data_IF_085520480274
#
_entry.id   IF_085520480274
#
_cell.length_a   1.000
_cell.length_b   1.000
_cell.length_c   1.000
_cell.angle_alpha   90.00
_cell.angle_beta   90.00
_cell.angle_gamma   90.00
#
_symmetry.space_group_name_H-M   'P 1'
#
loop_
_entity.id
_entity.type
_entity.pdbx_description
1 polymer ?
#
# COMPACT_ATOMS: atom_id res chain seq x y z
N UNK A 1 -19.76 43.83 -11.16
CA UNK A 1 -17.99 43.60 -11.37
C UNK A 1 -17.98 42.22 -11.37
N UNK A 2 -17.22 42.21 -13.23
CA UNK A 2 -16.98 40.93 -13.94
C UNK A 2 -15.71 39.67 -13.30
N UNK A 3 -15.97 38.82 -13.06
CA UNK A 3 -14.94 37.79 -12.70
C UNK A 3 -14.22 37.16 -14.05
N UNK A 4 -13.07 37.92 -13.38
CA UNK A 4 -11.62 38.11 -14.42
C UNK A 4 -10.72 37.49 -13.37
N UNK A 5 -10.80 36.25 -13.05
CA UNK A 5 -9.42 35.18 -12.72
C UNK A 5 -10.06 33.67 -13.17
N UNK A 6 -9.70 33.31 -14.02
CA UNK A 6 -9.32 32.34 -14.47
C UNK A 6 -8.82 32.17 -16.04
N UNK A 7 -7.98 32.72 -16.65
CA UNK A 7 -7.68 31.91 -17.88
C UNK A 7 -5.81 32.36 -17.68
N UNK A 8 -6.06 30.89 -16.64
CA UNK A 8 -4.38 30.17 -17.13
C UNK A 8 -4.23 29.50 -18.55
N UNK A 9 -3.66 30.17 -19.38
CA UNK A 9 -3.53 29.38 -20.64
C UNK A 9 -3.03 28.26 -21.20
N UNK A 10 -3.94 27.86 -21.58
CA UNK A 10 -3.61 26.14 -21.80
C UNK A 10 -2.09 26.48 -22.93
N UNK A 11 -1.77 27.00 -23.42
CA UNK A 11 -0.41 27.29 -23.88
C UNK A 11 1.09 26.94 -23.23
N UNK A 12 0.84 27.45 -21.87
CA UNK A 12 1.88 27.39 -21.46
C UNK A 12 2.19 25.86 -20.71
N UNK A 13 0.75 25.08 -20.43
CA UNK A 13 1.36 24.08 -20.03
C UNK A 13 1.82 22.92 -21.57
N UNK A 14 0.74 23.08 -22.27
CA UNK A 14 1.62 22.57 -23.69
C UNK A 14 3.14 22.92 -24.02
N UNK A 15 3.26 23.87 -23.49
CA UNK A 15 4.72 24.76 -23.83
C UNK A 15 5.68 23.65 -22.85
N UNK A 16 5.91 23.52 -21.76
CA UNK A 16 5.88 22.98 -21.19
C UNK A 16 6.38 21.49 -21.16
N UNK A 17 5.25 21.13 -21.85
CA UNK A 17 5.21 19.55 -22.02
C UNK A 17 6.00 18.92 -23.29
N UNK A 18 5.96 20.27 -24.13
CA UNK A 18 6.92 20.53 -25.81
C UNK A 18 7.95 20.14 -25.08
N UNK A 19 8.55 21.00 -24.37
CA UNK A 19 10.48 21.09 -24.04
C UNK A 19 10.39 19.79 -23.60
N UNK A 20 9.98 19.14 -22.53
CA UNK A 20 10.15 17.90 -21.83
C UNK A 20 10.64 16.62 -22.76
N UNK A 21 10.29 16.87 -23.99
CA UNK A 21 9.75 16.13 -25.16
C UNK A 21 10.98 16.22 -26.21
N UNK A 22 11.56 17.70 -26.38
CA UNK A 22 12.70 17.98 -27.10
C UNK A 22 14.26 17.43 -27.11
N UNK A 23 14.53 17.55 -25.26
CA UNK A 23 15.54 16.27 -25.07
C UNK A 23 15.40 14.98 -24.95
N UNK A 24 15.07 13.97 -25.52
CA UNK A 24 14.45 12.86 -25.90
C UNK A 24 15.05 12.23 -27.11
N UNK A 25 15.07 13.50 -28.48
CA UNK A 25 15.44 13.58 -29.94
C UNK A 25 16.93 13.67 -30.18
N UNK A 26 17.89 13.71 -29.02
CA UNK A 26 19.25 13.95 -29.55
C UNK A 26 19.81 12.37 -29.69
N UNK A 27 19.90 11.83 -30.89
CA UNK A 27 20.54 10.45 -31.48
C UNK A 27 22.61 11.11 -31.05
N UNK A 28 22.95 10.72 -30.29
CA UNK A 28 24.28 10.62 -29.94
C UNK A 28 24.86 9.63 -32.04
N UNK A 29 25.27 10.39 -33.03
CA UNK A 29 25.69 9.68 -33.96
C UNK A 29 27.47 9.63 -33.08
N UNK A 30 27.04 8.19 -33.26
CA UNK A 30 28.75 7.57 -32.43
C UNK A 30 30.11 7.82 -33.23
N UNK A 31 30.87 8.36 -32.65
CA UNK A 31 32.26 8.96 -33.71
C UNK A 31 32.77 7.25 -33.18
N UNK A 32 32.65 6.64 -33.88
CA UNK A 32 33.26 5.42 -34.34
C UNK A 32 35.18 5.66 -34.33
N UNK A 33 35.42 5.69 -33.24
CA UNK A 33 37.21 6.12 -32.82
C UNK A 33 37.54 4.56 -32.48
N UNK A 34 38.31 3.71 -33.64
CA UNK A 34 38.82 2.96 -33.43
C UNK A 34 39.11 2.21 -31.98
N UNK A 35 38.43 1.40 -31.25
CA UNK A 35 38.94 -0.19 -30.33
C UNK A 35 39.77 -1.01 -30.72
N UNK A 36 40.79 -1.05 -30.99
CA UNK A 36 41.46 -2.60 -31.06
C UNK A 36 41.05 -3.43 -30.45
N UNK A 37 40.46 -4.18 -30.93
CA UNK A 37 39.98 -5.64 -30.33
C UNK A 37 41.36 -6.15 -29.70
N UNK A 38 41.28 -6.29 -28.58
CA UNK A 38 42.31 -7.09 -27.79
C UNK A 38 41.27 -8.13 -27.98
N UNK A 39 42.09 -9.04 -28.68
CA UNK A 39 41.31 -10.11 -28.43
C UNK A 39 42.15 -11.20 -27.68
N UNK A 40 41.33 -11.03 -26.56
CA UNK A 40 41.48 -11.98 -25.31
C UNK A 40 41.87 -13.17 -25.70
N UNK A 41 42.97 -14.20 -26.38
CA UNK A 41 43.05 -15.51 -26.58
C UNK A 41 42.51 -16.26 -25.40
N UNK A 42 40.68 -16.34 -25.87
CA UNK A 42 40.10 -17.17 -24.69
C UNK A 42 40.89 -18.54 -24.46
N UNK A 43 42.10 -19.22 -23.06
CA UNK A 43 42.68 -20.18 -22.96
C UNK A 43 41.21 -21.15 -23.00
N UNK A 44 40.44 -21.93 -23.63
CA UNK A 44 39.42 -22.84 -23.78
C UNK A 44 40.47 -24.05 -22.52
N UNK A 45 39.73 -23.85 -21.17
CA UNK A 45 40.09 -24.39 -19.82
C UNK A 45 38.32 -24.44 -19.35
N UNK A 46 38.24 -25.71 -19.13
CA UNK A 46 37.43 -26.51 -18.00
C UNK A 46 37.22 -26.60 -16.92
N UNK A 47 36.40 -25.61 -15.89
CA UNK A 47 36.84 -25.84 -14.60
C UNK A 47 35.66 -26.91 -14.16
N UNK A 48 36.21 -27.96 -13.42
CA UNK A 48 35.21 -28.84 -12.63
C UNK A 48 35.26 -28.57 -11.19
N UNK A 49 33.94 -28.55 -10.18
CA UNK A 49 34.45 -28.38 -9.28
C UNK A 49 33.29 -29.41 -7.97
N UNK A 50 32.67 -29.11 -6.84
CA UNK A 50 31.63 -29.65 -6.47
C UNK A 50 31.36 -28.55 -5.51
N UNK A 51 30.09 -28.23 -5.29
CA UNK A 51 29.64 -27.28 -4.31
C UNK A 51 28.55 -28.17 -3.24
N UNK A 52 29.04 -28.08 -1.49
CA UNK A 52 29.08 -29.01 -0.26
C UNK A 52 28.34 -27.82 0.72
N UNK A 53 27.83 -28.25 1.38
CA UNK A 53 27.43 -27.85 2.69
C UNK A 53 28.70 -28.11 3.56
N UNK A 54 28.41 -27.36 4.75
CA UNK A 54 29.50 -27.12 6.37
C UNK A 54 29.43 -28.72 6.96
N UNK A 55 28.50 -29.78 6.66
CA UNK A 55 28.66 -31.51 6.97
C UNK A 55 28.99 -32.21 5.83
N UNK A 56 29.49 -31.44 4.97
CA UNK A 56 30.06 -32.01 3.50
C UNK A 56 29.02 -32.90 2.60
N UNK A 57 27.73 -32.29 2.86
CA UNK A 57 26.95 -32.84 1.73
C UNK A 57 26.45 -32.42 0.61
N UNK A 58 26.19 -32.73 -0.26
CA UNK A 58 26.40 -32.05 -1.99
C UNK A 58 25.40 -31.16 -2.25
N UNK A 59 25.39 -30.04 -2.39
CA UNK A 59 23.83 -28.91 -2.33
C UNK A 59 23.63 -29.10 -4.13
N UNK A 60 22.41 -30.07 -4.19
CA UNK A 60 21.99 -30.09 -5.93
C UNK A 60 21.39 -28.71 -6.22
N UNK A 61 21.87 -28.48 -7.16
CA UNK A 61 20.79 -27.08 -7.82
C UNK A 61 21.86 -25.70 -8.06
N UNK A 62 22.61 -25.60 -7.29
CA UNK A 62 23.59 -24.43 -7.15
C UNK A 62 24.10 -23.52 -7.66
N UNK A 63 23.91 -22.37 -8.41
CA UNK A 63 24.42 -21.15 -9.14
C UNK A 63 25.51 -21.50 -9.27
N UNK A 64 27.05 -21.63 -10.50
CA UNK A 64 27.92 -20.98 -10.01
C UNK A 64 28.46 -20.09 -11.29
N UNK A 65 28.63 -18.95 -11.41
CA UNK A 65 28.70 -18.04 -12.41
C UNK A 65 30.27 -17.62 -11.86
N UNK A 66 30.79 -17.14 -13.41
CA UNK A 66 31.82 -16.59 -13.06
C UNK A 66 30.99 -14.99 -13.24
N UNK A 67 32.27 -14.18 -11.79
CA UNK A 67 32.08 -13.02 -11.96
C UNK A 67 32.11 -11.78 -13.12
N UNK A 68 30.70 -11.08 -13.00
CA UNK A 68 30.75 -10.14 -14.55
C UNK A 68 30.95 -10.77 -15.23
N UNK A 69 30.18 -11.96 -15.72
CA UNK A 69 30.10 -12.55 -16.89
C UNK A 69 28.69 -13.29 -17.20
N UNK A 70 27.97 -13.47 -18.21
CA UNK A 70 26.69 -14.82 -18.55
C UNK A 70 27.30 -15.44 -18.51
N UNK A 71 28.44 -16.49 -17.65
CA UNK A 71 28.93 -17.73 -17.95
C UNK A 71 28.98 -18.13 -17.29
N UNK A 72 27.87 -19.27 -16.75
CA UNK A 72 27.32 -19.87 -15.54
C UNK A 72 26.98 -21.65 -15.84
N UNK A 73 26.80 -22.21 -14.79
CA UNK A 73 26.16 -23.28 -14.69
C UNK A 73 25.09 -23.86 -13.49
N UNK A 74 24.79 -24.80 -13.05
CA UNK A 74 23.76 -25.86 -12.23
C UNK A 74 24.81 -26.83 -11.88
N UNK A 75 24.79 -27.11 -10.62
CA UNK A 75 25.52 -28.20 -10.01
C UNK A 75 24.21 -29.60 -10.26
N UNK A 76 24.69 -30.70 -10.30
CA UNK A 76 24.08 -31.97 -9.96
C UNK A 76 23.87 -32.33 -9.11
N UNK A 77 22.86 -33.57 -9.04
CA UNK A 77 22.46 -34.55 -8.46
C UNK A 77 23.66 -34.80 -6.97
N UNK A 78 24.91 -34.76 -7.62
CA UNK A 78 26.23 -35.31 -6.41
C UNK A 78 27.17 -33.96 -6.27
N UNK A 79 26.16 -32.64 -6.41
CA UNK A 79 27.28 -31.18 -6.29
C UNK A 79 27.82 -30.78 -7.15
N UNK A 80 28.09 -31.65 -8.35
CA UNK A 80 29.69 -31.08 -9.01
C UNK A 80 28.84 -30.37 -10.26
N UNK A 81 29.88 -29.27 -10.31
CA UNK A 81 29.68 -28.63 -11.70
C UNK A 81 30.94 -28.90 -12.57
N UNK A 82 30.46 -28.13 -13.88
CA UNK A 82 31.69 -28.16 -15.02
C UNK A 82 31.06 -27.18 -15.97
N UNK A 83 32.64 -26.13 -15.66
CA UNK A 83 32.05 -24.86 -16.47
C UNK A 83 33.62 -24.95 -17.50
N UNK A 84 32.76 -24.13 -18.71
CA UNK A 84 33.55 -23.89 -19.84
C UNK A 84 34.54 -22.88 -19.91
N UNK A 85 35.21 -22.63 -20.76
CA UNK A 85 35.54 -21.29 -20.66
C UNK A 85 35.87 -19.91 -19.16
N UNK A 86 36.70 -20.73 -18.38
CA UNK A 86 36.54 -20.56 -16.75
C UNK A 86 37.72 -20.30 -15.86
N UNK A 87 38.94 -20.40 -17.08
CA UNK A 87 40.18 -20.70 -16.12
C UNK A 87 40.65 -19.34 -15.26
N UNK A 88 40.20 -18.89 -15.30
CA UNK A 88 40.59 -17.47 -14.73
C UNK A 88 39.40 -16.67 -14.53
N UNK A 89 39.55 -15.82 -12.94
CA UNK A 89 38.06 -15.12 -12.64
C UNK A 89 37.88 -15.80 -11.40
N UNK A 90 37.06 -15.02 -11.05
CA UNK A 90 35.78 -15.30 -9.65
C UNK A 90 34.94 -16.39 -9.69
N UNK A 91 34.62 -16.81 -9.38
CA UNK A 91 33.05 -17.72 -8.96
C UNK A 91 32.08 -17.06 -8.03
N UNK A 92 31.74 -16.98 -8.50
CA UNK A 92 30.30 -16.40 -7.57
C UNK A 92 29.58 -17.98 -7.73
N UNK A 93 29.45 -18.27 -6.20
CA UNK A 93 28.54 -19.49 -5.88
C UNK A 93 27.45 -19.10 -5.36
N UNK A 94 26.19 -19.63 -5.18
CA UNK A 94 24.82 -19.03 -4.77
C UNK A 94 23.65 -20.51 -4.45
N UNK A 95 23.31 -20.09 -3.47
CA UNK A 95 22.31 -21.34 -3.42
C UNK A 95 21.05 -20.76 -2.40
N UNK A 96 19.89 -21.26 -2.80
CA UNK A 96 18.55 -20.63 -1.61
C UNK A 96 19.04 -21.23 -0.76
N UNK A 97 18.86 -20.04 1.28
CA UNK A 97 19.02 -20.27 1.99
C UNK A 97 20.88 -20.75 2.45
N UNK A 98 21.71 -20.70 1.20
CA UNK A 98 22.69 -20.26 1.65
C UNK A 98 23.97 -18.88 1.35
N UNK A 99 24.89 -18.51 2.15
CA UNK A 99 25.39 -17.11 1.65
C UNK A 99 26.09 -17.76 0.64
N UNK A 100 26.31 -16.70 -0.39
CA UNK A 100 26.55 -16.56 -1.51
C UNK A 100 28.38 -16.17 -1.34
N UNK A 101 29.04 -17.59 -1.87
CA UNK A 101 30.49 -17.38 -1.71
C UNK A 101 31.18 -17.20 -2.92
N UNK A 102 32.79 -16.28 -2.89
CA UNK A 102 33.20 -15.88 -4.02
C UNK A 102 34.43 -16.59 -4.15
N UNK A 103 34.98 -17.32 -5.17
CA UNK A 103 36.00 -18.24 -5.16
C UNK A 103 37.08 -17.88 -6.41
N UNK A 104 38.12 -17.53 -5.27
CA UNK A 104 39.03 -17.04 -7.00
C UNK A 104 39.75 -18.66 -7.67
N UNK A 105 39.62 -18.79 -9.17
CA UNK A 105 39.85 -19.84 -9.94
C UNK A 105 41.49 -20.38 -9.80
N UNK A 106 42.33 -18.99 -9.65
CA UNK A 106 43.90 -18.75 -9.87
C UNK A 106 44.55 -20.04 -10.68
N UNK A 107 43.83 -20.79 -12.08
CA UNK A 107 44.17 -21.54 -12.49
C UNK A 107 44.18 -22.85 -12.36
N UNK A 108 43.16 -23.38 -11.02
CA UNK A 108 43.04 -24.61 -10.88
C UNK A 108 41.49 -25.40 -11.34
N UNK A 109 42.06 -26.51 -12.22
CA UNK A 109 40.79 -27.32 -12.72
C UNK A 109 40.19 -28.09 -11.92
N UNK A 110 40.03 -28.05 -10.59
CA UNK A 110 39.22 -28.95 -9.74
C UNK A 110 39.13 -27.49 -8.02
N UNK A 111 37.90 -27.31 -8.31
CA UNK A 111 37.17 -26.10 -7.49
C UNK A 111 36.11 -27.27 -6.57
N UNK A 112 36.61 -27.11 -4.60
CA UNK A 112 35.75 -27.17 -3.91
C UNK A 112 35.40 -26.16 -3.23
N UNK A 113 33.86 -25.98 -3.20
CA UNK A 113 33.50 -24.92 -2.49
C UNK A 113 32.13 -25.63 -1.64
N UNK A 114 32.45 -25.28 0.14
CA UNK A 114 31.79 -25.25 0.74
C UNK A 114 30.85 -23.74 1.63
N UNK A 115 29.31 -23.87 0.91
CA UNK A 115 28.06 -23.17 1.48
C UNK A 115 28.00 -23.17 2.99
N UNK A 116 28.00 -22.18 3.37
CA UNK A 116 27.62 -21.78 5.03
C UNK A 116 25.81 -21.38 4.63
N UNK A 117 25.20 -22.24 5.80
CA UNK A 117 23.95 -21.68 5.81
C UNK A 117 23.80 -20.68 5.83
N UNK A 118 23.15 -19.63 5.09
CA UNK A 118 22.57 -18.20 5.42
C UNK A 118 21.26 -18.29 6.72
N UNK A 119 22.11 -18.50 8.07
CA UNK A 119 21.15 -17.95 9.02
C UNK A 119 20.35 -16.92 9.13
N UNK A 120 20.70 -15.96 8.24
CA UNK A 120 20.24 -14.80 8.43
C UNK A 120 19.30 -14.98 7.14
N UNK A 121 18.55 -16.01 7.02
CA UNK A 121 16.89 -16.58 6.79
C UNK A 121 16.68 -15.27 7.63
N UNK A 122 15.66 -13.87 6.45
CA UNK A 122 14.96 -12.88 7.95
C UNK A 122 14.17 -13.84 8.37
N UNK A 123 14.86 -14.55 9.95
CA UNK A 123 13.60 -14.54 10.72
C UNK A 123 12.95 -13.55 11.07
N UNK A 124 11.62 -13.67 10.16
CA UNK A 124 10.63 -12.14 10.25
C UNK A 124 9.88 -12.83 11.90
N UNK A 125 10.63 -11.73 12.39
CA UNK A 125 10.14 -11.14 13.78
C UNK A 125 8.83 -10.76 14.07
N UNK A 126 8.03 -11.45 14.37
CA UNK A 126 6.86 -10.55 14.73
C UNK A 126 6.82 -10.36 15.92
N UNK A 127 6.32 -9.03 16.44
CA UNK A 127 5.88 -8.25 17.22
C UNK A 127 4.81 -8.95 17.97
N UNK A 128 4.74 -9.71 19.09
CA UNK A 128 3.79 -10.71 19.61
C UNK A 128 3.43 -10.09 21.16
N UNK A 129 2.47 -9.41 21.34
CA UNK A 129 2.18 -8.47 23.16
C UNK A 129 3.73 -7.92 23.95
N UNK A 130 3.85 -7.93 24.60
CA UNK A 130 5.69 -6.96 24.84
C UNK A 130 6.61 -7.16 23.96
N UNK A 131 6.54 -8.41 23.43
CA UNK A 131 7.99 -9.25 23.18
C UNK A 131 8.24 -9.48 21.58
N UNK A 132 9.31 -9.66 21.44
CA UNK A 132 9.18 -9.89 19.34
C UNK A 132 9.72 -11.96 19.44
N UNK A 133 8.99 -12.33 18.47
CA UNK A 133 9.06 -13.53 18.82
C UNK A 133 9.73 -14.28 17.06
N UNK A 134 10.27 -15.42 17.05
CA UNK A 134 10.10 -15.59 15.77
C UNK A 134 8.80 -16.25 14.90
N UNK A 135 8.41 -15.73 13.61
CA UNK A 135 7.31 -16.02 13.22
C UNK A 135 7.10 -18.07 13.40
N UNK A 136 7.78 -18.21 13.05
CA UNK A 136 7.91 -19.76 13.04
C UNK A 136 7.80 -20.55 14.27
N UNK A 137 7.97 -19.81 15.60
CA UNK A 137 7.63 -20.33 17.21
C UNK A 137 6.13 -19.87 17.32
N UNK A 138 5.61 -19.07 16.20
CA UNK A 138 4.03 -18.85 16.99
C UNK A 138 3.50 -19.72 17.15
N UNK A 139 2.72 -20.77 17.72
CA UNK A 139 1.40 -21.56 17.96
C UNK A 139 0.35 -21.08 17.52
N UNK A 140 -0.31 -19.51 17.60
CA UNK A 140 -1.28 -18.80 17.51
C UNK A 140 -1.58 -18.54 16.31
N UNK A 141 -2.75 -18.03 15.76
CA UNK A 141 -3.34 -17.69 14.76
C UNK A 141 -3.49 -16.27 14.50
N UNK A 142 -1.96 -15.91 14.08
CA UNK A 142 -1.00 -14.81 13.72
C UNK A 142 -0.88 -14.62 12.21
N UNK A 143 -1.56 -13.71 11.61
CA UNK A 143 -1.50 -13.00 10.36
C UNK A 143 -0.51 -11.35 10.50
N UNK A 144 0.19 -11.54 9.78
CA UNK A 144 1.74 -10.74 10.03
C UNK A 144 1.42 -9.90 8.25
N UNK A 145 1.79 -9.03 8.14
CA UNK A 145 1.76 -8.30 6.90
C UNK A 145 3.14 -6.91 6.80
N UNK A 146 3.99 -7.63 5.95
CA UNK A 146 4.44 -6.53 5.78
C UNK A 146 4.24 -4.90 4.83
N UNK A 147 4.43 -3.92 5.46
CA UNK A 147 3.71 -2.90 4.74
C UNK A 147 4.60 -2.17 3.32
N UNK A 148 5.92 -2.38 3.35
CA UNK A 148 6.07 -2.13 1.97
C UNK A 148 6.26 -3.09 1.47
N UNK A 149 5.63 -4.25 1.19
CA UNK A 149 5.18 -5.25 -0.10
C UNK A 149 3.58 -5.00 -0.26
N UNK A 150 2.97 -4.82 1.00
CA UNK A 150 1.15 -5.37 0.93
C UNK A 150 0.94 -3.86 0.46
N UNK A 151 1.51 -2.24 0.98
CA UNK A 151 0.72 -1.33 0.99
C UNK A 151 1.38 -0.40 -0.54
N UNK A 152 2.66 -0.57 -0.77
CA UNK A 152 2.94 -0.17 -1.90
C UNK A 152 2.21 -0.49 -3.00
N UNK A 153 2.02 0.35 -3.90
CA UNK A 153 1.43 0.94 -4.92
C UNK A 153 -0.36 0.89 -4.56
N UNK A 154 -0.47 1.07 -3.31
CA UNK A 154 -2.37 1.45 -3.45
C UNK A 154 -2.06 2.82 -3.45
N UNK A 155 -3.06 3.41 -4.02
CA UNK A 155 -3.14 4.96 -3.75
C UNK A 155 -4.38 5.55 -3.04
N UNK A 156 -4.27 4.58 -1.57
CA UNK A 156 -4.91 5.40 -0.67
C UNK A 156 -4.27 5.85 0.54
N UNK A 157 -4.64 7.04 1.53
CA UNK A 157 -3.84 7.32 2.67
C UNK A 157 -3.96 6.84 3.68
N UNK A 158 -5.29 6.08 3.97
CA UNK A 158 -5.89 5.47 5.04
C UNK A 158 -5.77 4.17 5.20
N UNK A 159 -4.75 3.71 5.86
CA UNK A 159 -4.27 2.54 6.40
C UNK A 159 -4.81 1.51 6.84
N UNK A 160 -6.47 1.94 7.30
CA UNK A 160 -7.37 1.36 7.70
C UNK A 160 -7.71 0.46 5.96
N UNK A 161 -8.12 1.29 5.10
CA UNK A 161 -8.77 1.08 4.35
C UNK A 161 -7.57 0.01 3.38
N UNK A 162 -6.40 -0.09 3.64
CA UNK A 162 -5.59 -0.13 2.52
C UNK A 162 -5.25 -1.62 2.89
N UNK A 163 -5.79 -2.11 4.08
CA UNK A 163 -5.72 -3.46 4.32
C UNK A 163 -7.02 -4.16 4.11
N UNK A 164 -8.06 -3.67 3.74
CA UNK A 164 -9.20 -4.25 2.70
C UNK A 164 -8.73 -5.46 2.27
N UNK A 165 -9.24 -6.75 2.59
CA UNK A 165 -8.66 -8.52 1.44
C UNK A 165 -6.97 -8.44 1.82
N UNK A 166 -6.71 -7.92 2.68
CA UNK A 166 -5.08 -8.68 2.52
C UNK A 166 -5.39 -9.82 4.03
N UNK A 167 -5.86 -9.25 5.18
CA UNK A 167 -5.30 -10.30 6.17
C UNK A 167 -6.79 -11.34 6.39
N UNK A 168 -6.87 -12.32 6.50
CA UNK A 168 -8.20 -13.45 6.25
C UNK A 168 -8.61 -13.18 7.56
N UNK A 169 -9.84 -13.22 7.57
CA UNK A 169 -11.02 -12.86 8.30
C UNK A 169 -11.08 -11.24 8.95
N UNK A 170 -10.14 -10.00 8.39
CA UNK A 170 -10.51 -9.25 8.78
C UNK A 170 -11.76 -8.27 7.75
N UNK A 171 -12.42 -7.77 8.64
CA UNK A 171 -13.71 -7.05 7.14
C UNK A 171 -13.53 -5.71 7.69
N UNK A 172 -13.41 -4.79 6.22
CA UNK A 172 -13.23 -2.83 6.91
C UNK A 172 -14.43 -2.41 5.93
N UNK A 173 -15.51 -2.38 6.53
CA UNK A 173 -16.95 -1.33 5.72
C UNK A 173 -16.37 0.10 6.21
N UNK A 174 -17.16 0.74 4.92
CA UNK A 174 -16.99 2.22 4.91
C UNK A 174 -18.61 2.40 4.06
N UNK A 175 -19.50 2.96 5.20
CA UNK A 175 -20.73 3.37 4.65
C UNK A 175 -20.68 4.37 3.43
N UNK A 176 -19.42 5.10 3.01
CA UNK A 176 -19.67 6.22 2.43
C UNK A 176 -18.00 6.37 1.74
N UNK A 177 -18.38 7.25 0.55
CA UNK A 177 -16.55 7.42 -0.17
C UNK A 177 -15.88 8.45 0.92
N UNK A 178 -16.66 9.42 1.86
CA UNK A 178 -15.77 10.31 2.07
C UNK A 178 -14.55 10.19 2.63
N UNK A 179 -13.12 11.08 2.69
CA UNK A 179 -12.51 10.80 3.48
C UNK A 179 -12.29 11.00 4.93
N UNK A 180 -13.61 11.93 5.41
CA UNK A 180 -13.59 12.20 6.53
C UNK A 180 -14.14 11.00 7.40
N UNK A 181 -14.83 10.27 7.29
CA UNK A 181 -15.22 9.09 7.83
C UNK A 181 -13.87 7.77 7.94
N UNK A 182 -14.59 7.30 8.70
CA UNK A 182 -13.87 6.43 9.62
C UNK A 182 -13.99 4.99 9.36
N UNK A 183 -13.54 4.00 8.85
CA UNK A 183 -14.14 2.90 8.14
C UNK A 183 -14.24 2.08 9.70
N UNK A 184 -15.12 0.85 9.51
CA UNK A 184 -15.32 -0.03 10.56
C UNK A 184 -14.75 -1.01 9.97
N UNK A 185 -13.66 -1.71 11.54
CA UNK A 185 -12.98 -2.91 11.39
C UNK A 185 -13.67 -3.89 12.39
N UNK A 186 -13.77 -4.88 11.89
CA UNK A 186 -14.63 -6.37 11.95
C UNK A 186 -13.30 -7.55 12.07
N UNK A 187 -12.80 -8.38 12.86
CA UNK A 187 -12.35 -9.52 12.92
C UNK A 187 -13.20 -10.58 13.16
N UNK A 188 -13.08 -11.93 12.41
CA UNK A 188 -14.38 -12.82 12.33
C UNK A 188 -15.40 -12.85 12.57
N UNK A 189 -16.23 -11.33 11.85
CA UNK A 189 -17.40 -10.92 11.80
C UNK A 189 -17.58 -10.72 13.30
N UNK A 190 -19.43 -10.85 13.69
CA UNK A 190 -19.88 -9.99 15.05
C UNK A 190 -19.97 -11.57 16.12
N UNK A 191 -18.88 -10.87 16.99
CA UNK A 191 -19.03 -11.95 17.97
C UNK A 191 -19.56 -11.78 19.21
N UNK A 192 -20.48 -10.53 19.30
CA UNK A 192 -21.04 -9.88 20.32
C UNK A 192 -22.14 -8.92 19.49
N UNK A 193 -22.98 -8.90 20.49
CA UNK A 193 -23.98 -8.01 20.42
C UNK A 193 -23.31 -6.30 20.37
N UNK A 194 -22.51 -6.00 21.60
CA UNK A 194 -21.89 -4.98 21.80
C UNK A 194 -20.95 -4.95 20.85
N UNK A 195 -20.02 -4.09 21.18
CA UNK A 195 -18.64 -3.90 20.18
C UNK A 195 -18.02 -4.36 20.00
N UNK A 196 -17.34 -5.17 18.82
CA UNK A 196 -16.78 -6.10 18.50
C UNK A 196 -15.47 -5.68 17.43
N UNK A 197 -15.16 -4.23 17.95
CA UNK A 197 -14.08 -3.45 17.13
C UNK A 197 -12.85 -4.66 17.99
N UNK A 198 -11.52 -4.44 16.80
CA UNK A 198 -10.21 -5.26 17.82
C UNK A 198 -9.44 -4.13 18.29
N UNK A 199 -8.86 -4.50 19.14
CA UNK A 199 -8.17 -3.25 19.49
C UNK A 199 -6.60 -3.40 18.91
N UNK A 200 -6.41 -1.94 18.72
CA UNK A 200 -5.72 -1.44 17.89
C UNK A 200 -4.21 -0.96 18.46
N UNK A 201 -3.02 -1.38 18.46
CA UNK A 201 -2.15 -0.90 19.35
C UNK A 201 -1.17 -0.11 18.07
N UNK A 202 -0.31 1.18 18.58
CA UNK A 202 0.75 1.81 17.77
C UNK A 202 1.71 1.94 18.73
N UNK A 203 2.68 0.93 17.99
CA UNK A 203 3.89 1.09 18.59
C UNK A 203 3.71 0.53 20.16
N UNK A 204 2.66 -0.30 20.43
CA UNK A 204 2.54 -0.74 21.71
C UNK A 204 1.82 0.26 22.95
N UNK A 205 1.40 1.22 22.16
CA UNK A 205 0.44 2.26 22.91
C UNK A 205 -0.93 1.76 22.29
N UNK A 206 -2.19 1.58 22.99
CA UNK A 206 -3.57 1.70 22.14
C UNK A 206 -3.77 2.66 21.49
N UNK A 207 -4.57 2.42 20.73
CA UNK A 207 -4.94 3.84 19.43
C UNK A 207 -6.60 3.38 19.49
N UNK A 208 -6.87 4.76 18.89
CA UNK A 208 -8.58 4.47 17.89
C UNK A 208 -8.45 4.51 16.77
N UNK A 209 -9.62 4.02 16.07
CA UNK A 209 -9.69 3.61 14.61
C UNK A 209 -8.88 5.43 13.74
N UNK A 210 -9.36 5.99 14.35
CA UNK A 210 -9.48 7.47 13.47
C UNK A 210 -8.08 7.76 13.65
N UNK A 211 -7.04 7.39 14.85
CA UNK A 211 -5.74 7.71 15.30
C UNK A 211 -4.79 6.81 13.80
N UNK A 212 -5.26 5.43 13.49
CA UNK A 212 -5.01 4.60 12.43
C UNK A 212 -5.11 5.56 11.16
N UNK A 213 -5.65 6.12 11.17
CA UNK A 213 -6.27 7.44 9.53
C UNK A 213 -5.33 8.25 10.20
N UNK A 214 -5.16 8.69 10.75
CA UNK A 214 -3.79 9.77 10.58
C UNK A 214 -1.94 9.27 10.45
N UNK A 215 -2.05 8.13 10.41
CA UNK A 215 -0.75 7.44 10.62
C UNK A 215 -0.37 7.72 8.28
N UNK A 216 0.52 7.85 8.38
CA UNK A 216 1.18 7.51 7.28
C UNK A 216 1.37 5.74 6.88
N UNK A 217 0.67 5.46 5.90
CA UNK A 217 1.36 4.11 5.27
C UNK A 217 2.95 3.50 5.27
N UNK A 218 3.67 4.82 4.47
CA UNK A 218 5.23 4.21 4.42
C UNK A 218 5.69 4.76 5.39
N UNK A 219 5.00 5.26 7.00
CA UNK A 219 6.29 4.98 7.92
C UNK A 219 5.80 3.82 9.01
N UNK A 220 4.98 2.67 8.43
CA UNK A 220 4.16 1.36 8.50
C UNK A 220 5.48 0.50 8.32
N UNK A 221 5.55 -0.24 9.27
CA UNK A 221 7.12 -1.24 8.80
C UNK A 221 6.11 -2.72 8.65
N UNK A 222 5.44 -2.80 9.40
CA UNK A 222 4.69 -4.50 9.35
C UNK A 222 3.32 -4.19 10.01
N UNK A 223 2.40 -5.08 10.38
CA UNK A 223 1.10 -5.32 10.60
C UNK A 223 1.08 -6.51 11.17
N UNK A 224 0.42 -7.08 11.87
CA UNK A 224 0.03 -8.07 12.75
C UNK A 224 -0.65 -7.99 13.24
N UNK A 225 -1.73 -9.02 13.00
CA UNK A 225 -2.67 -9.31 13.69
C UNK A 225 -3.23 -10.82 14.43
N UNK A 226 -3.70 -10.44 15.63
CA UNK A 226 -4.00 -11.64 16.84
C UNK A 226 -5.25 -11.61 17.03
N UNK A 227 -5.82 -13.19 16.96
CA UNK A 227 -6.50 -13.65 16.83
C UNK A 227 -6.99 -14.84 17.94
N UNK A 228 -7.89 -15.02 18.14
CA UNK A 228 -8.51 -16.07 19.51
C UNK A 228 -7.16 -15.95 20.17
N UNK A 229 -6.57 -17.32 20.88
CA UNK A 229 -5.86 -17.55 22.29
C UNK A 229 -4.54 -16.31 22.16
N UNK A 230 -4.16 -15.68 20.89
CA UNK A 230 -2.81 -15.08 20.80
C UNK A 230 -3.38 -13.53 21.32
N UNK A 231 -4.65 -13.53 20.98
CA UNK A 231 -5.26 -12.07 21.37
C UNK A 231 -5.57 -11.89 23.30
N UNK A 232 -5.58 -12.92 23.91
CA UNK A 232 -5.80 -12.94 24.89
C UNK A 232 -5.11 -12.41 26.26
N UNK A 233 -3.45 -12.55 25.47
CA UNK A 233 -2.77 -11.67 26.60
C UNK A 233 -3.01 -10.43 26.78
N UNK A 234 -4.07 -9.89 26.04
CA UNK A 234 -4.24 -8.49 26.13
C UNK A 234 -5.83 -8.32 26.68
N UNK A 235 -5.81 -8.87 27.31
CA UNK A 235 -7.44 -9.12 28.72
C UNK A 235 -8.87 -9.10 27.88
N UNK A 236 -9.87 -8.83 28.30
CA UNK A 236 -10.94 -8.68 27.95
C UNK A 236 -11.40 -8.02 26.29
N UNK A 237 -10.41 -6.42 26.69
CA UNK A 237 -10.50 -6.32 25.40
C UNK A 237 -10.10 -6.06 23.99
N UNK A 238 -9.49 -7.52 24.36
CA UNK A 238 -8.97 -8.09 23.13
C UNK A 238 -10.24 -8.76 22.69
N UNK A 239 -11.11 -9.27 22.82
CA UNK A 239 -12.20 -10.34 22.65
C UNK A 239 -12.48 -10.06 20.97
N UNK A 240 -12.31 -8.90 20.61
CA UNK A 240 -12.52 -9.16 19.13
C UNK A 240 -11.10 -9.10 18.09
N UNK A 241 -9.91 -9.39 18.81
CA UNK A 241 -8.71 -9.73 18.51
C UNK A 241 -8.11 -8.51 18.57
N UNK A 242 -7.16 -8.39 18.11
CA UNK A 242 -5.34 -7.47 18.20
C UNK A 242 -4.95 -6.86 17.08
N UNK A 243 -4.91 -5.52 16.60
CA UNK A 243 -3.92 -5.54 15.32
C UNK A 243 -2.73 -4.29 15.94
N UNK A 244 -1.92 -5.05 15.94
CA UNK A 244 -0.47 -4.25 16.03
C UNK A 244 0.10 -3.91 14.91
N UNK A 245 0.51 -2.43 14.99
CA UNK A 245 1.32 -1.84 13.72
C UNK A 245 2.54 -1.05 14.72
N UNK A 246 3.65 -1.55 13.76
CA UNK A 246 4.92 -1.35 14.36
C UNK A 246 5.30 -0.56 13.04
N UNK A 247 5.81 0.36 13.50
CA UNK A 247 6.46 1.92 12.80
C UNK A 247 7.67 1.66 12.37
N UNK A 248 8.40 1.82 11.50
CA UNK A 248 9.84 2.03 10.92
C UNK A 248 10.59 2.90 11.87
N UNK A 249 11.63 2.55 12.26
CA UNK A 249 13.08 2.92 13.41
C UNK A 249 13.91 3.46 11.83
N UNK A 250 15.14 3.82 12.66
CA UNK A 250 16.30 4.25 12.28
C UNK A 250 17.39 2.95 12.11
N UNK A 251 18.29 2.89 11.40
CA UNK A 251 19.19 1.69 11.37
C UNK A 251 19.95 2.45 11.29
N UNK A 252 21.14 2.10 11.91
CA UNK A 252 22.50 1.88 11.95
C UNK A 252 23.48 1.97 10.60
N UNK A 253 23.03 2.79 10.22
CA UNK A 253 23.30 3.30 8.36
C UNK A 253 23.62 4.47 8.39
N UNK A 254 24.31 4.80 6.67
CA UNK A 254 24.61 6.04 6.23
C UNK A 254 23.19 6.99 6.09
N UNK A 255 22.97 8.12 6.31
CA UNK A 255 22.03 8.94 6.10
C UNK A 255 20.98 8.62 5.09
N UNK A 256 20.02 8.66 4.91
CA UNK A 256 19.01 7.97 3.90
C UNK A 256 17.60 8.80 3.35
N UNK A 257 17.83 9.60 2.81
CA UNK A 257 16.34 10.37 1.98
C UNK A 257 15.77 10.15 1.05
N UNK A 258 14.24 9.52 1.98
CA UNK A 258 13.21 9.28 0.97
C UNK A 258 12.18 9.89 0.58
N UNK A 259 11.73 9.89 -0.29
CA UNK A 259 10.72 10.85 -0.74
C UNK A 259 9.46 9.88 -1.66
N UNK A 260 8.48 10.06 -1.33
CA UNK A 260 7.46 9.07 -1.86
C UNK A 260 6.01 10.22 -1.81
N UNK A 261 5.77 10.21 -3.13
CA UNK A 261 4.65 10.88 -3.69
C UNK A 261 3.78 10.31 -4.69
N UNK A 262 2.46 10.84 -4.54
CA UNK A 262 1.21 9.94 -5.37
C UNK A 262 0.02 11.08 -5.30
N UNK A 263 -0.83 10.87 -6.77
CA UNK A 263 -1.44 11.56 -7.05
C UNK A 263 -2.34 10.43 -7.47
N UNK A 264 -3.85 10.91 -7.47
CA UNK A 264 -4.75 9.75 -7.53
C UNK A 264 -5.87 10.47 -8.19
N UNK A 265 -6.25 10.04 -9.44
CA UNK A 265 -7.74 10.24 -9.97
C UNK A 265 -8.58 9.97 -9.00
N UNK A 266 -9.71 10.35 -8.68
CA UNK A 266 -10.75 9.82 -7.86
C UNK A 266 -12.25 10.12 -8.73
N UNK A 267 -12.51 8.85 -9.64
CA UNK A 267 -13.76 9.05 -10.37
C UNK A 267 -14.90 8.55 -10.16
N UNK A 268 -16.43 8.58 -10.54
CA UNK A 268 -17.08 7.85 -10.38
C UNK A 268 -17.36 6.43 -11.44
N UNK A 269 -17.35 5.55 -10.89
CA UNK A 269 -17.22 4.17 -11.61
C UNK A 269 -18.81 4.19 -12.78
N UNK A 270 -18.90 3.04 -13.20
CA UNK A 270 -20.17 3.12 -14.09
C UNK A 270 -21.34 3.16 -13.13
N UNK A 271 -22.32 3.65 -13.77
CA UNK A 271 -23.38 4.24 -13.06
C UNK A 271 -24.87 3.21 -13.83
N UNK A 272 -25.25 2.37 -12.97
CA UNK A 272 -27.00 1.99 -13.87
C UNK A 272 -27.40 3.74 -13.96
N UNK A 273 -28.53 3.42 -15.26
CA UNK A 273 -28.78 4.64 -14.84
C UNK A 273 -30.18 4.89 -14.00
N UNK A 274 -30.12 6.03 -13.15
CA UNK A 274 -31.24 6.62 -12.25
C UNK A 274 -32.21 7.16 -13.14
N UNK A 275 -33.58 6.85 -12.62
CA UNK A 275 -34.70 6.72 -13.42
C UNK A 275 -34.93 8.60 -13.52
N UNK A 276 -35.18 8.71 -14.07
CA UNK A 276 -35.82 10.33 -14.46
C UNK A 276 -36.90 10.92 -13.43
N UNK A 277 -37.57 11.73 -13.08
CA UNK A 277 -38.31 12.41 -12.17
C UNK A 277 -39.73 11.39 -13.00
N UNK A 278 -39.57 11.97 -13.76
CA UNK A 278 -41.16 10.98 -14.33
C UNK A 278 -41.41 9.50 -14.31
N UNK A 279 -40.22 8.61 -14.57
CA UNK A 279 -40.06 7.69 -13.88
C UNK A 279 -40.51 7.32 -13.13
N UNK A 280 -39.66 7.96 -12.00
CA UNK A 280 -39.56 7.72 -10.97
C UNK A 280 -41.56 7.80 -10.21
N UNK A 281 -42.02 8.52 -11.01
CA UNK A 281 -43.57 9.00 -10.11
C UNK A 281 -44.35 8.41 -10.55
N UNK A 282 -43.82 7.83 -11.87
CA UNK A 282 -45.19 6.55 -12.51
C UNK A 282 -45.00 5.69 -11.65
N UNK A 283 -43.66 4.95 -11.20
CA UNK A 283 -43.35 3.85 -10.39
C UNK A 283 -43.99 4.05 -9.69
N UNK A 284 -43.87 5.26 -8.59
CA UNK A 284 -45.08 5.43 -7.43
C UNK A 284 -46.58 5.65 -7.58
N UNK A 285 -47.02 5.63 -8.90
CA UNK A 285 -48.37 6.10 -8.80
C UNK A 285 -48.46 4.84 -9.37
N UNK A 286 -47.89 3.54 -9.94
CA UNK A 286 -48.24 2.32 -9.79
C UNK A 286 -47.96 1.60 -8.68
N UNK A 287 -47.30 1.50 -7.95
CA UNK A 287 -47.24 1.31 -6.67
C UNK A 287 -48.16 1.59 -5.62
N UNK A 288 -48.50 2.83 -5.54
CA UNK A 288 -49.52 3.73 -5.01
C UNK A 288 -51.15 2.64 -5.18
N UNK A 289 -51.36 2.29 -6.77
CA UNK A 289 -52.62 1.89 -7.06
C UNK A 289 -52.32 0.32 -6.14
N UNK A 290 -51.71 -0.16 -6.30
CA UNK A 290 -51.69 -1.95 -5.51
C UNK A 290 -51.60 -1.55 -3.92
N UNK A 291 -51.36 -0.35 -3.59
CA UNK A 291 -50.63 -0.53 -1.81
C UNK A 291 -52.07 -0.24 -1.39
N UNK A 292 -53.24 -1.08 -0.95
CA UNK A 292 -54.25 -1.23 -0.05
C UNK A 292 -54.40 -0.68 0.89
N UNK A 293 -53.54 -0.44 1.56
CA UNK A 293 -53.44 0.21 3.18
C UNK A 293 -53.01 1.95 2.91
N UNK A 294 -52.63 2.55 1.73
CA UNK A 294 -52.56 3.80 1.47
C UNK A 294 -51.10 4.44 2.51
N UNK A 295 -49.80 3.12 2.37
CA UNK A 295 -48.91 3.70 3.04
C UNK A 295 -47.84 4.51 2.26
N UNK A 296 -48.04 4.66 0.84
CA UNK A 296 -47.07 4.93 0.18
C UNK A 296 -47.20 6.73 0.49
N UNK A 297 -48.28 7.32 0.12
CA UNK A 297 -48.64 8.48 0.65
C UNK A 297 -48.86 9.04 2.13
N UNK A 298 -48.35 8.14 2.78
CA UNK A 298 -48.13 8.33 4.44
C UNK A 298 -46.43 8.94 4.73
N UNK A 299 -45.61 8.04 3.38
CA UNK A 299 -44.06 8.96 3.69
C UNK A 299 -43.67 9.56 2.47
N UNK A 300 -44.74 10.31 1.96
CA UNK A 300 -44.49 11.06 0.98
C UNK A 300 -45.13 12.28 1.17
N UNK A 301 -44.54 13.37 1.04
CA UNK A 301 -45.13 14.76 0.98
C UNK A 301 -45.86 15.34 0.24
N UNK A 302 -46.06 14.36 -1.56
CA UNK A 302 -46.89 14.92 -2.22
C UNK A 302 -47.79 14.24 -2.31
N UNK A 303 -48.95 14.71 -3.11
CA UNK A 303 -50.05 14.44 -2.95
C UNK A 303 -49.94 13.89 -4.46
N UNK A 304 -51.54 12.35 -4.98
CA UNK A 304 -51.51 12.39 -6.04
C UNK A 304 -51.60 13.17 -7.42
N UNK A 305 -52.30 13.93 -6.99
CA UNK A 305 -51.93 14.77 -8.52
C UNK A 305 -50.60 15.70 -8.86
N UNK A 306 -49.65 15.69 -7.59
CA UNK A 306 -48.54 16.69 -7.71
C UNK A 306 -47.88 15.14 -8.42
N UNK A 307 -47.76 13.74 -8.04
CA UNK A 307 -47.09 12.85 -8.65
C UNK A 307 -47.57 12.97 -10.06
N UNK A 308 -48.56 12.99 -10.53
CA UNK A 308 -48.93 13.09 -11.68
C UNK A 308 -48.81 14.10 -12.82
N UNK A 309 -48.29 15.16 -11.89
CA UNK A 309 -47.59 16.32 -12.83
C UNK A 309 -46.29 16.10 -12.84
N UNK A 310 -45.42 15.82 -11.35
CA UNK A 310 -44.06 14.92 -12.02
C UNK A 310 -44.02 13.59 -12.82
N UNK A 311 -45.26 13.38 -13.17
CA UNK A 311 -45.12 11.95 -13.71
C UNK A 311 -45.10 12.77 -15.53
N UNK A 312 -45.89 13.87 -16.06
CA UNK A 312 -45.83 14.44 -16.94
C UNK A 312 -44.95 15.47 -17.64
N UNK A 313 -44.03 15.84 -16.44
CA UNK A 313 -42.83 16.66 -16.61
C UNK A 313 -43.18 17.91 -16.46
N UNK A 314 -43.94 17.95 -15.79
CA UNK A 314 -44.81 19.83 -15.00
C UNK A 314 -43.50 20.31 -13.85
N UNK A 315 -43.74 21.42 -14.06
CA UNK A 315 -42.91 22.40 -13.09
C UNK A 315 -43.78 23.04 -12.77
N UNK A 316 -43.32 22.73 -10.99
CA UNK A 316 -44.42 23.79 -10.42
C UNK A 316 -43.61 24.20 -8.79
N UNK A 317 -44.36 25.12 -8.42
CA UNK A 317 -44.18 25.47 -6.79
C UNK A 317 -44.70 24.47 -6.26
N UNK A 318 -43.87 24.29 -4.96
CA UNK A 318 -44.30 23.51 -3.68
C UNK A 318 -44.01 23.55 -2.68
N UNK A 319 -44.82 22.91 -1.73
CA UNK A 319 -45.02 23.90 -0.08
C UNK A 319 -44.61 22.56 0.24
N UNK A 320 -44.28 22.17 1.30
CA UNK A 320 -43.86 20.58 2.40
C UNK A 320 -45.39 21.55 3.68
N UNK A 321 -45.84 20.12 4.05
CA UNK A 321 -46.53 20.14 5.63
C UNK A 321 -45.61 21.54 6.57
N UNK A 322 -44.80 21.59 6.76
CA UNK A 322 -43.60 22.47 7.46
C UNK A 322 -43.39 23.94 7.15
N UNK A 323 -43.89 24.14 5.78
CA UNK A 323 -44.31 25.34 4.74
C UNK A 323 -42.67 26.32 4.30
N UNK A 324 -42.12 25.13 3.93
CA UNK A 324 -40.79 25.43 2.83
C UNK A 324 -41.57 25.09 1.92
N UNK A 325 -40.42 26.46 0.84
CA UNK A 325 -41.19 26.58 -0.29
C UNK A 325 -40.28 25.74 -1.08
N UNK A 326 -40.50 25.04 -2.72
CA UNK A 326 -39.35 24.19 -3.29
C UNK A 326 -40.10 24.44 -4.91
N UNK A 327 -39.09 24.76 -5.83
CA UNK A 327 -39.44 24.27 -6.88
C UNK A 327 -39.20 23.18 -7.31
N UNK A 328 -39.90 22.55 -7.80
CA UNK A 328 -40.05 21.00 -8.83
C UNK A 328 -40.11 21.30 -10.02
N UNK A 329 -39.06 20.40 -10.37
CA UNK A 329 -38.72 20.51 -12.00
C UNK A 329 -38.17 19.26 -12.40
N UNK A 330 -39.24 18.18 -12.57
CA UNK A 330 -38.66 16.99 -12.91
C UNK A 330 -38.07 17.12 -14.41
N UNK A 331 -37.95 17.38 -14.96
CA UNK A 331 -36.32 17.43 -16.29
C UNK A 331 -35.17 17.81 -15.75
N UNK A 332 -35.00 18.60 -14.43
CA UNK A 332 -33.66 18.96 -13.63
C UNK A 332 -33.60 18.04 -12.04
N UNK A 333 -34.65 17.68 -12.26
CA UNK A 333 -34.65 17.27 -11.16
C UNK A 333 -33.03 16.54 -10.21
N UNK A 334 -32.80 15.63 -11.10
CA UNK A 334 -31.64 15.19 -10.37
C UNK A 334 -30.31 15.10 -11.42
N UNK A 335 -29.44 15.96 -11.22
CA UNK A 335 -28.23 15.70 -11.78
C UNK A 335 -27.03 15.55 -11.38
N UNK A 336 -26.82 14.20 -11.62
CA UNK A 336 -25.43 13.50 -10.71
C UNK A 336 -24.51 14.13 -11.08
N UNK A 337 -24.58 14.18 -12.36
CA UNK A 337 -23.00 14.64 -13.40
C UNK A 337 -22.55 16.15 -12.77
N UNK A 338 -23.46 16.86 -12.10
CA UNK A 338 -23.48 18.26 -11.45
C UNK A 338 -22.90 18.20 -10.37
N UNK A 339 -22.78 16.95 -9.66
CA UNK A 339 -22.73 17.10 -8.03
C UNK A 339 -21.40 16.33 -8.26
N UNK A 340 -20.76 15.31 -8.67
CA UNK A 340 -20.19 14.49 -9.21
C UNK A 340 -19.06 14.42 -10.34
N UNK A 341 -17.95 14.08 -10.01
CA UNK A 341 -16.76 14.22 -11.11
C UNK A 341 -15.78 13.63 -10.80
N UNK A 342 -14.34 13.66 -11.77
CA UNK A 342 -13.35 13.57 -11.45
C UNK A 342 -12.42 15.12 -10.71
N UNK A 343 -12.16 14.47 -9.21
CA UNK A 343 -11.43 14.98 -8.54
C UNK A 343 -9.77 14.16 -8.32
N UNK A 344 -8.93 15.00 -7.32
CA UNK A 344 -7.57 14.76 -7.19
C UNK A 344 -7.87 14.93 -6.10
N UNK A 345 -7.00 13.84 -5.32
CA UNK A 345 -6.24 13.51 -4.23
C UNK A 345 -4.66 13.31 -4.83
N UNK A 346 -3.75 13.82 -3.51
CA UNK A 346 -2.57 13.52 -3.93
C UNK A 346 -2.00 13.20 -2.45
N UNK A 347 -0.61 13.10 -1.95
CA UNK A 347 -0.16 12.19 -0.82
C UNK A 347 1.84 12.88 -1.31
N UNK A 348 2.24 13.27 -0.06
CA UNK A 348 4.04 13.69 -0.30
C UNK A 348 4.31 12.80 1.31
N UNK A 349 5.21 11.87 1.15
CA UNK A 349 5.60 12.30 2.35
C UNK A 349 7.70 11.86 1.89
N UNK A 350 8.15 12.79 3.22
CA UNK A 350 9.74 12.77 2.92
C UNK A 350 9.92 12.45 4.38
N UNK A 351 11.11 11.01 4.12
CA UNK A 351 11.61 10.61 5.55
C UNK A 351 13.32 10.65 5.50
N UNK A 352 13.55 11.07 6.48
CA UNK A 352 15.23 10.73 6.53
C UNK A 352 15.22 9.71 7.91
N UNK A 353 16.35 8.63 7.47
CA UNK A 353 16.48 7.50 8.04
C UNK A 353 18.13 7.33 8.33
N UNK A 354 18.83 7.16 9.03
CA UNK A 354 20.31 7.00 9.94
C UNK A 354 20.71 6.69 10.91
N UNK A 355 21.74 6.88 11.19
CA UNK A 355 22.56 6.53 12.84
C UNK A 355 23.87 6.20 13.14
N UNK A 356 24.30 5.72 14.09
CA UNK A 356 25.35 5.18 14.61
C UNK A 356 24.57 3.85 15.40
N UNK A 357 25.33 3.12 15.69
CA UNK A 357 25.40 2.08 16.89
C UNK A 357 24.75 2.42 18.27
N UNK A 358 25.14 3.45 18.34
CA UNK A 358 24.50 4.45 19.42
C UNK A 358 22.76 4.75 19.79
N UNK A 359 23.02 5.65 18.27
CA UNK A 359 21.95 6.83 17.74
C UNK A 359 21.53 6.62 16.83
N UNK A 360 20.17 5.54 16.35
CA UNK A 360 19.11 5.42 15.24
C UNK A 360 18.04 6.37 15.55
N UNK A 361 18.23 6.82 14.31
CA UNK A 361 16.72 8.15 14.23
C UNK A 361 15.70 8.00 12.48
N UNK A 362 14.72 7.93 12.79
CA UNK A 362 13.97 7.94 11.67
C UNK A 362 13.27 9.02 11.87
N UNK A 363 13.04 10.09 11.01
CA UNK A 363 11.58 11.68 10.74
C UNK A 363 11.22 11.63 9.63
N UNK A 364 9.50 11.64 10.01
CA UNK A 364 9.28 11.51 8.48
C UNK A 364 8.10 12.80 8.87
N UNK A 365 7.77 13.53 7.68
CA UNK A 365 6.66 14.17 7.85
C UNK A 365 6.05 14.13 5.97
N UNK A 366 4.66 14.15 6.67
CA UNK A 366 3.98 13.60 5.32
C UNK A 366 2.42 14.98 5.38
N UNK A 367 2.32 14.84 3.83
CA UNK A 367 1.43 16.15 3.55
C UNK A 367 0.08 15.37 2.79
N UNK A 368 -0.90 15.22 2.80
CA UNK A 368 -2.28 14.60 1.81
C UNK A 368 -3.07 15.57 1.80
N UNK A 369 -4.03 15.75 0.66
CA UNK A 369 -5.32 16.32 0.83
C UNK A 369 -5.68 15.52 -0.22
N UNK A 370 -6.91 14.35 0.63
CA UNK A 370 -7.64 13.64 0.20
C UNK A 370 -8.94 14.08 -0.22
N UNK A 371 -9.86 13.92 -1.60
CA UNK A 371 -10.62 13.85 -2.27
C UNK A 371 -11.65 13.08 -2.17
N UNK A 372 -13.16 13.12 -2.06
CA UNK A 372 -13.78 12.43 -2.49
C UNK A 372 -14.33 12.69 -4.19
N UNK A 373 -15.43 11.95 -4.62
CA UNK A 373 -15.55 11.80 -6.13
C UNK A 373 -17.05 13.71 -5.93
N UNK A 374 -17.35 14.46 -5.24
CA UNK A 374 -18.15 15.28 -4.84
C UNK A 374 -17.07 16.66 -5.12
N UNK A 375 -17.13 17.46 -6.56
CA UNK A 375 -16.88 18.24 -7.47
C UNK A 375 -17.36 19.69 -7.20
N UNK A 376 -18.52 20.08 -6.29
CA UNK A 376 -19.37 20.93 -6.87
C UNK A 376 -18.64 22.00 -5.23
N UNK A 377 -18.21 21.49 -3.80
CA UNK A 377 -17.76 21.88 -2.98
C UNK A 377 -16.52 21.06 -2.79
N UNK A 378 -15.95 21.73 -1.76
CA UNK A 378 -14.81 20.70 -1.18
C UNK A 378 -14.91 19.93 -0.35
N UNK A 379 -15.23 18.38 -0.76
CA UNK A 379 -15.12 17.17 0.35
C UNK A 379 -14.14 16.68 -0.18
N UNK A 380 -13.30 16.66 1.67
CA UNK A 380 -12.19 15.83 1.57
C UNK A 380 -11.44 16.36 2.94
N UNK A 381 -10.36 15.79 2.76
CA UNK A 381 -9.44 15.96 4.08
C UNK A 381 -7.89 16.29 4.31
N UNK A 382 -7.53 17.28 4.76
CA UNK A 382 -5.73 17.71 4.53
C UNK A 382 -6.03 16.78 6.17
N UNK A 383 -4.27 16.14 5.64
CA UNK A 383 -3.45 15.32 6.82
C UNK A 383 -2.19 16.05 6.66
N UNK A 384 -1.78 16.54 8.16
CA UNK A 384 -0.45 16.56 8.34
C UNK A 384 0.36 15.71 9.13
N UNK A 385 1.62 15.24 9.02
CA UNK A 385 1.70 14.30 9.87
C UNK A 385 3.29 14.47 9.85
N UNK A 386 4.06 14.14 11.03
CA UNK A 386 5.11 14.49 11.51
C UNK A 386 4.96 13.31 12.50
N UNK A 387 6.47 12.64 12.35
CA UNK A 387 7.49 11.48 13.04
C UNK A 387 8.19 11.67 13.38
N UNK A 388 8.66 11.28 14.51
CA UNK A 388 10.42 10.82 14.86
C UNK A 388 10.25 9.84 15.67
N UNK A 389 11.58 8.75 15.77
CA UNK A 389 11.26 7.46 16.25
C UNK A 389 13.21 7.40 16.28
N UNK A 390 13.51 7.36 17.31
CA UNK A 390 14.79 7.94 18.08
C UNK A 390 15.08 6.52 18.88
N UNK A 391 16.37 5.94 18.74
CA UNK A 391 16.68 5.15 19.83
C UNK A 391 17.93 5.52 19.86
N UNK A 392 18.40 5.13 21.12
CA UNK A 392 19.50 6.04 22.25
C UNK A 392 20.25 4.20 22.72
N UNK A 393 21.34 3.76 22.81
CA UNK A 393 21.82 2.81 23.12
C UNK A 393 23.10 3.51 24.48
N UNK A 394 22.27 3.49 25.27
CA UNK A 394 23.32 4.08 26.52
C UNK A 394 24.27 3.25 27.26
N UNK A 395 25.28 2.73 26.58
CA UNK A 395 26.21 1.77 27.10
C UNK A 395 25.62 0.26 26.65
N UNK A 396 25.81 -0.69 27.31
CA UNK A 396 25.51 -2.23 26.94
C UNK A 396 24.03 -2.58 27.54
N UNK A 397 23.49 -2.10 28.58
CA UNK A 397 22.37 -2.46 29.27
C UNK A 397 21.29 -1.47 29.29
N UNK A 398 21.18 -0.39 28.62
CA UNK A 398 20.05 0.93 28.89
C UNK A 398 19.89 0.93 27.15
N UNK A 399 18.44 0.60 26.49
CA UNK A 399 18.14 0.83 25.31
C UNK A 399 17.32 2.04 25.75
N UNK A 400 17.04 3.24 25.37
CA UNK A 400 15.83 4.13 25.59
C UNK A 400 15.45 4.55 24.20
N UNK A 401 14.14 4.55 23.77
CA UNK A 401 13.35 4.62 22.49
C UNK A 401 12.48 5.74 22.91
N UNK A 402 12.31 6.50 22.17
CA UNK A 402 11.32 7.79 21.51
C UNK A 402 10.22 7.20 20.57
N UNK A 403 9.44 7.93 20.74
CA UNK A 403 8.09 7.44 19.16
C UNK A 403 7.33 9.13 19.90
N UNK A 404 7.41 10.19 18.76
CA UNK A 404 5.88 11.17 18.93
C UNK A 404 5.68 11.34 17.50
#
# INVERSE_FOLDING_TARGET
MKNDFFKISSKRILFSMMMASALLAGSPQAIFAGVNEIQAVMQTGTVKGQVVDVQGEPIIGASVLVKGTTNGTITDFDGNFTLGNATRGTLVVSYIGYKAQEVIIKGRNLVKVVLQEDSEILDEVVVVGYGTQKKATLTGAVSVIDADETLKGRATTNVATSLQGTIPGLTITRTTSRPTEDPTLSLRGGISTNDNKPLILIDGSEAYTWELNTINPNDIENISVLKDASASIYGARAAGGVILITTKRGKAERLTVTYNGAVTANFQGKRYPAATGSEWAKMMLSAAHEDINGSVWSIMDFTEDEFKRVANNEAFDWTTKSGIKYRIDPLNAYQPDYVYGTTWSHNHNLSISGGSEKIQTKTSIGFADDRSIIKVTYDGQKKYNFRNNTDFKLGDYVKLATNI
#
